data_IF_462534803223
#
_entry.id   IF_462534803223
#
_cell.length_a   1.000
_cell.length_b   1.000
_cell.length_c   1.000
_cell.angle_alpha   90.00
_cell.angle_beta   90.00
_cell.angle_gamma   90.00
#
_symmetry.space_group_name_H-M   'P 1'
#
loop_
_entity.id
_entity.type
_entity.pdbx_description
1 polymer ?
#
# COMPACT_ATOMS: atom_id res chain seq x y z
N UNK A 1 -11.88 -37.01 -8.54
CA UNK A 1 -12.18 -36.09 -7.61
C UNK A 1 -11.08 -35.19 -8.55
N UNK A 2 -11.48 -34.17 -9.55
CA UNK A 2 -10.94 -33.01 -10.02
C UNK A 2 -11.46 -31.79 -9.35
N UNK A 3 -10.85 -31.41 -8.28
CA UNK A 3 -11.44 -30.07 -7.55
C UNK A 3 -10.79 -29.44 -8.01
N UNK A 4 -11.07 -28.00 -8.46
CA UNK A 4 -10.32 -26.77 -8.37
C UNK A 4 -9.78 -26.14 -9.72
N UNK A 5 -10.76 -25.95 -10.81
CA UNK A 5 -11.08 -25.43 -11.57
C UNK A 5 -11.67 -24.04 -11.56
N UNK A 6 -11.70 -23.51 -10.69
CA UNK A 6 -12.42 -22.63 -10.35
C UNK A 6 -11.32 -21.07 -9.10
N UNK A 7 -10.58 -20.13 -9.62
CA UNK A 7 -10.35 -18.90 -9.29
C UNK A 7 -9.08 -18.61 -10.28
N UNK A 8 -8.46 -17.64 -11.18
CA UNK A 8 -9.40 -15.99 -10.90
C UNK A 8 -9.57 -15.57 -12.94
N UNK A 9 -10.27 -14.33 -12.71
CA UNK A 9 -10.04 -13.58 -14.16
C UNK A 9 -8.67 -13.62 -14.43
N UNK A 10 -8.81 -13.34 -15.85
CA UNK A 10 -7.35 -13.24 -16.37
C UNK A 10 -6.45 -11.87 -15.90
N UNK A 11 -6.61 -11.57 -14.87
CA UNK A 11 -6.07 -10.52 -14.26
C UNK A 11 -4.16 -10.99 -13.69
N UNK A 12 -3.33 -10.28 -14.23
CA UNK A 12 -2.40 -10.08 -14.01
C UNK A 12 -1.54 -9.89 -12.26
N UNK A 13 -1.63 -10.87 -11.47
CA UNK A 13 -1.31 -11.01 -9.93
C UNK A 13 -0.11 -9.34 -9.52
N UNK A 14 0.75 -9.08 -10.09
CA UNK A 14 1.29 -8.05 -9.94
C UNK A 14 0.94 -7.29 -10.01
N UNK A 15 -0.10 -6.99 -11.22
CA UNK A 15 -0.78 -5.42 -11.89
C UNK A 15 -1.91 -5.58 -10.49
N UNK A 16 -2.21 -6.60 -10.25
CA UNK A 16 -3.20 -6.68 -8.85
C UNK A 16 -2.36 -5.62 -7.33
N UNK A 17 -1.24 -6.20 -7.32
CA UNK A 17 -0.48 -5.80 -6.14
C UNK A 17 -0.21 -4.52 -6.01
N UNK A 18 0.02 -4.25 -7.84
CA UNK A 18 0.09 -2.16 -7.90
C UNK A 18 -0.90 -1.56 -7.66
N UNK A 19 -2.20 -2.31 -7.46
CA UNK A 19 -3.39 -1.81 -7.48
C UNK A 19 -4.02 -1.40 -6.05
N UNK A 20 -3.45 -2.74 -5.66
CA UNK A 20 -3.48 -2.95 -3.70
C UNK A 20 -2.47 -1.76 -3.38
N UNK A 21 -1.44 -1.70 -3.96
CA UNK A 21 -0.27 -0.41 -3.06
C UNK A 21 -1.14 0.91 -3.17
N UNK A 22 -1.49 1.03 -4.19
CA UNK A 22 -2.41 2.51 -4.67
C UNK A 22 -3.13 2.69 -3.73
N UNK A 23 -3.92 1.58 -3.84
CA UNK A 23 -5.46 1.70 -2.80
C UNK A 23 -5.04 1.21 -1.42
N UNK A 24 -3.90 1.32 -0.68
CA UNK A 24 -3.07 1.32 0.56
C UNK A 24 -2.54 2.83 0.78
N UNK A 25 -1.34 3.24 -0.20
CA UNK A 25 -1.27 4.59 0.10
C UNK A 25 -2.62 5.75 0.08
N UNK A 26 -3.56 5.57 -0.69
CA UNK A 26 -5.36 6.23 -0.72
C UNK A 26 -5.36 6.18 0.82
N UNK A 27 -5.61 4.88 1.45
CA UNK A 27 -6.25 4.64 3.01
C UNK A 27 -5.40 5.09 3.80
N UNK A 28 -3.96 5.53 3.58
CA UNK A 28 -2.93 5.83 4.50
C UNK A 28 -3.11 7.37 4.66
N UNK A 29 -3.42 8.10 3.56
CA UNK A 29 -3.45 9.60 3.32
C UNK A 29 -4.27 10.21 4.12
N UNK A 30 -5.89 9.31 3.56
CA UNK A 30 -7.28 8.89 4.90
C UNK A 30 -6.64 9.41 6.35
N UNK A 31 -6.27 8.20 6.61
CA UNK A 31 -6.00 8.16 8.44
C UNK A 31 -4.97 9.27 8.44
N UNK A 32 -4.03 9.43 7.80
CA UNK A 32 -3.00 10.78 7.86
C UNK A 32 -3.78 12.35 7.96
N UNK A 33 -4.57 12.39 7.41
CA UNK A 33 -5.53 13.70 7.26
C UNK A 33 -6.55 13.60 8.27
N UNK A 34 -7.73 12.43 8.58
CA UNK A 34 -8.38 12.20 9.80
C UNK A 34 -7.33 12.42 11.15
N UNK A 35 -6.71 11.70 11.50
CA UNK A 35 -5.48 11.77 12.40
C UNK A 35 -5.13 13.27 13.30
N UNK A 36 -4.67 13.37 12.11
CA UNK A 36 -4.06 15.33 12.05
C UNK A 36 -5.34 16.13 12.65
N UNK A 37 -6.39 15.92 12.04
CA UNK A 37 -7.65 16.87 12.52
C UNK A 37 -8.07 16.24 13.82
N UNK A 38 -7.91 14.90 14.11
CA UNK A 38 -8.26 14.75 15.32
C UNK A 38 -7.08 14.97 16.74
N UNK A 39 -6.22 14.88 16.37
CA UNK A 39 -4.78 14.97 17.37
C UNK A 39 -5.30 15.85 19.05
N UNK A 40 -5.50 17.13 18.37
CA UNK A 40 -6.16 18.53 19.41
C UNK A 40 -7.06 18.03 19.93
N UNK A 41 -7.94 16.93 19.56
CA UNK A 41 -9.32 16.57 20.64
C UNK A 41 -9.00 15.68 21.30
N UNK A 42 -8.00 15.05 21.95
CA UNK A 42 -7.55 14.36 22.94
C UNK A 42 -7.37 15.17 24.22
N UNK A 43 -8.02 14.45 25.23
CA UNK A 43 -8.04 14.89 26.39
C UNK A 43 -8.19 13.85 27.94
N UNK A 44 -7.46 13.72 28.36
CA UNK A 44 -6.77 12.51 29.48
C UNK A 44 -7.07 12.92 31.09
N UNK A 45 -7.80 14.77 31.10
CA UNK A 45 -7.47 15.66 32.13
C UNK A 45 -6.67 15.69 32.61
N UNK A 46 -5.28 15.73 32.38
CA UNK A 46 -4.18 15.79 32.67
C UNK A 46 -3.14 16.52 31.38
N UNK A 47 -3.07 17.97 31.63
CA UNK A 47 -2.12 18.87 30.84
C UNK A 47 -1.19 18.37 30.07
N UNK A 48 -0.33 17.76 31.06
CA UNK A 48 0.98 17.06 30.64
C UNK A 48 1.04 15.67 29.92
N UNK A 49 0.02 14.82 30.23
CA UNK A 49 -0.02 13.55 29.46
C UNK A 49 -0.71 13.75 28.19
N UNK A 50 -1.97 14.99 28.03
CA UNK A 50 -2.51 15.38 26.53
C UNK A 50 -1.77 15.60 26.27
N UNK A 51 -0.14 17.15 26.65
CA UNK A 51 0.98 17.37 25.17
C UNK A 51 1.74 16.34 25.21
N UNK A 52 2.17 15.16 25.99
CA UNK A 52 2.40 13.78 25.51
C UNK A 52 2.00 13.43 24.17
N UNK A 53 0.30 13.24 24.61
CA UNK A 53 -0.33 12.13 24.12
C UNK A 53 -0.49 12.90 22.73
N UNK A 54 -0.82 13.96 22.52
CA UNK A 54 -0.67 14.77 21.10
C UNK A 54 0.74 15.18 20.36
N UNK A 55 1.71 15.07 21.12
CA UNK A 55 2.61 14.76 20.50
C UNK A 55 3.24 12.95 19.94
N UNK A 56 2.65 12.27 20.77
CA UNK A 56 2.68 10.84 19.87
C UNK A 56 1.94 11.06 18.76
N UNK A 57 0.67 11.05 19.07
CA UNK A 57 -0.17 10.82 17.91
C UNK A 57 -0.02 11.75 16.34
N UNK A 58 1.02 13.39 16.45
CA UNK A 58 1.31 14.07 15.30
C UNK A 58 2.28 13.06 15.09
N UNK A 59 3.77 12.99 15.71
CA UNK A 59 4.49 11.71 14.95
C UNK A 59 3.85 10.90 14.31
N UNK A 60 3.05 9.74 14.88
CA UNK A 60 2.56 8.52 14.61
C UNK A 60 1.87 9.02 12.83
N UNK A 61 0.59 10.20 12.84
CA UNK A 61 0.21 10.61 11.72
C UNK A 61 1.05 11.10 10.53
N UNK A 62 1.72 11.87 11.29
CA UNK A 62 3.14 12.57 9.98
C UNK A 62 3.68 11.42 9.70
N UNK A 63 3.79 10.19 10.17
CA UNK A 63 4.72 8.96 9.71
C UNK A 63 3.80 7.69 8.87
N UNK A 64 2.85 7.74 9.13
CA UNK A 64 1.76 7.33 8.34
C UNK A 64 1.35 8.09 6.48
N UNK A 65 1.43 9.51 6.82
CA UNK A 65 1.63 10.39 5.64
C UNK A 65 2.68 10.07 5.45
N UNK A 66 3.70 10.13 5.47
CA UNK A 66 5.33 9.26 4.25
C UNK A 66 5.23 8.16 3.88
N UNK A 67 5.14 7.37 4.81
CA UNK A 67 4.31 5.79 4.22
C UNK A 67 3.73 5.61 3.30
N UNK A 68 2.43 6.36 2.95
CA UNK A 68 1.37 6.47 1.99
C UNK A 68 2.28 7.65 0.73
N UNK A 69 3.06 8.11 0.66
CA UNK A 69 4.28 8.67 -0.26
C UNK A 69 5.15 7.82 -0.88
N UNK A 70 5.84 7.01 -0.20
CA UNK A 70 6.92 5.72 -0.19
C UNK A 70 6.30 4.84 -0.82
N UNK A 71 4.85 4.56 -0.48
CA UNK A 71 4.31 3.53 -1.24
C UNK A 71 3.98 4.16 -2.39
N UNK A 72 3.40 5.21 -3.14
CA UNK A 72 3.35 5.67 -4.34
C UNK A 72 4.39 6.30 -5.12
N UNK A 73 6.12 6.28 -4.39
CA UNK A 73 6.84 6.65 -4.88
C UNK A 73 7.15 4.80 -5.55
N UNK A 74 6.88 3.87 -4.98
CA UNK A 74 7.38 2.66 -5.44
C UNK A 74 6.75 1.96 -6.26
N UNK A 75 5.31 2.28 -6.41
CA UNK A 75 4.33 2.24 -7.26
C UNK A 75 4.74 2.91 -8.82
N UNK A 76 5.02 3.92 -8.47
CA UNK A 76 5.68 5.14 -9.80
C UNK A 76 6.66 4.86 -10.42
N UNK A 77 7.77 3.78 -9.35
CA UNK A 77 9.14 3.78 -9.46
C UNK A 77 9.43 2.02 -10.79
N UNK A 78 8.11 1.27 -10.17
CA UNK A 78 8.52 -0.31 -10.21
C UNK A 78 7.34 -0.48 -11.12
N UNK A 79 6.00 0.16 -11.48
CA UNK A 79 5.24 -0.70 -12.37
C UNK A 79 5.57 -0.18 -13.54
N UNK A 80 6.23 1.30 -14.36
CA UNK A 80 7.26 0.87 -15.95
C UNK A 80 7.78 0.13 -15.92
N UNK A 81 8.71 -0.12 -15.09
CA UNK A 81 9.68 -1.34 -14.97
C UNK A 81 9.07 -2.81 -15.45
N UNK A 82 7.80 -3.00 -14.67
CA UNK A 82 7.37 -4.32 -15.29
C UNK A 82 6.47 -4.27 -16.14
N UNK A 83 5.75 -3.25 -16.51
CA UNK A 83 5.47 -2.88 -18.09
C UNK A 83 6.58 -3.05 -19.18
N UNK A 84 7.56 -2.91 -19.21
CA UNK A 84 8.70 -2.94 -20.27
C UNK A 84 9.15 -4.47 -19.79
N UNK A 85 9.27 -5.02 -19.17
CA UNK A 85 9.73 -6.47 -19.03
C UNK A 85 8.67 -7.62 -19.42
N UNK A 86 7.42 -6.94 -19.26
CA UNK A 86 6.04 -7.74 -19.38
C UNK A 86 6.02 -7.48 -21.02
N UNK A 87 6.08 -6.74 -21.80
CA UNK A 87 5.96 -5.78 -23.13
C UNK A 87 7.16 -6.89 -23.70
N UNK A 88 8.90 -6.74 -23.13
CA UNK A 88 9.68 -7.35 -23.30
C UNK A 88 9.51 -9.23 -23.99
N UNK A 89 8.42 -9.69 -23.15
CA UNK A 89 8.10 -11.11 -23.30
C UNK A 89 8.79 -11.71 -21.64
N UNK A 90 9.33 -11.07 -20.48
CA UNK A 90 10.08 -11.36 -19.74
C UNK A 90 9.74 -11.60 -18.64
N UNK A 91 8.26 -11.03 -18.14
CA UNK A 91 7.00 -11.19 -17.12
C UNK A 91 6.04 -11.56 -17.59
N UNK A 92 5.72 -11.88 -16.77
CA UNK A 92 4.29 -12.54 -16.95
C UNK A 92 3.99 -14.57 -16.61
N UNK A 93 2.88 -14.46 -16.50
CA UNK A 93 2.29 -15.74 -15.66
C UNK A 93 2.77 -16.83 -16.56
N UNK A 94 2.71 -16.51 -18.06
CA UNK A 94 3.12 -17.83 -18.82
C UNK A 94 4.77 -18.42 -18.30
N UNK A 95 5.26 -17.45 -18.04
CA UNK A 95 7.10 -17.42 -17.97
C UNK A 95 7.43 -18.63 -17.07
N UNK A 96 6.46 -18.68 -15.79
CA UNK A 96 6.53 -19.45 -15.10
C UNK A 96 6.20 -21.21 -14.58
N UNK A 97 5.34 -21.18 -16.17
CA UNK A 97 4.81 -22.82 -16.54
C UNK A 97 5.88 -23.11 -17.35
N UNK A 98 6.86 -22.88 -18.11
CA UNK A 98 7.92 -23.11 -19.09
C UNK A 98 9.21 -23.61 -18.50
N UNK A 99 9.57 -23.20 -17.17
CA UNK A 99 11.16 -23.43 -16.78
C UNK A 99 10.61 -24.84 -15.71
N UNK A 100 9.94 -25.80 -16.51
CA UNK A 100 10.57 -27.38 -15.83
C UNK A 100 10.73 -27.86 -17.19
N UNK A 101 12.17 -29.08 -16.66
CA UNK A 101 13.35 -29.82 -17.84
C UNK A 101 12.68 -30.80 -17.38
#
# INVERSE_FOLDING_TARGET
MTEDSERTDGQDPMEESFDQLRLSATRLRMVHEEGRRHVGSVDTGNAETNALVQSVLSELFERTGQLADDTDRTVEHFHPLYQADKRAGRAGPDREASEEP
#
